data_IF_656117927059
#
_entry.id   IF_656117927059
#
_cell.length_a   1.000
_cell.length_b   1.000
_cell.length_c   1.000
_cell.angle_alpha   90.00
_cell.angle_beta   90.00
_cell.angle_gamma   90.00
#
_symmetry.space_group_name_H-M   'P 1'
#
loop_
_entity.id
_entity.type
_entity.pdbx_description
1 polymer ?
#
# COMPACT_ATOMS: atom_id res chain seq x y z
N UNK A 1 -76.41 16.29 -18.53
CA UNK A 1 -75.37 15.20 -19.15
C UNK A 1 -74.25 15.52 -17.40
N UNK A 2 -74.20 14.87 -16.78
CA UNK A 2 -73.84 15.07 -15.68
C UNK A 2 -72.51 14.86 -15.55
N UNK A 3 -71.70 15.38 -15.14
CA UNK A 3 -69.83 15.22 -14.50
C UNK A 3 -69.98 13.89 -14.00
N UNK A 4 -68.54 13.08 -13.78
CA UNK A 4 -67.97 12.70 -12.54
C UNK A 4 -66.50 12.88 -12.94
N UNK A 5 -65.92 13.12 -11.22
CA UNK A 5 -65.01 13.51 -10.41
C UNK A 5 -63.81 12.38 -10.62
N UNK A 6 -63.24 12.80 -11.01
CA UNK A 6 -61.63 12.17 -10.76
C UNK A 6 -60.77 12.34 -9.41
N UNK A 7 -61.15 11.00 -8.23
CA UNK A 7 -60.53 10.79 -7.37
C UNK A 7 -59.22 10.41 -7.16
N UNK A 8 -58.08 10.62 -6.40
CA UNK A 8 -56.65 9.77 -6.30
C UNK A 8 -57.01 9.08 -5.35
N UNK A 9 -56.11 7.50 -6.03
CA UNK A 9 -56.23 6.34 -5.44
C UNK A 9 -54.95 6.19 -4.83
N UNK A 10 -54.68 6.14 -3.81
CA UNK A 10 -53.50 5.50 -2.78
C UNK A 10 -52.57 4.08 -3.56
N UNK A 11 -51.63 3.95 -3.43
CA UNK A 11 -50.51 2.95 -3.28
C UNK A 11 -50.53 2.18 -2.37
N UNK A 12 -51.20 1.21 -2.17
CA UNK A 12 -50.92 0.46 -1.09
C UNK A 12 -49.29 -0.30 -0.92
N UNK A 13 -48.88 0.33 0.62
CA UNK A 13 -48.03 -0.64 1.01
C UNK A 13 -47.65 -2.08 0.09
N UNK A 14 -45.80 -2.14 0.25
CA UNK A 14 -46.08 -3.68 -0.31
C UNK A 14 -44.43 -4.16 0.72
N UNK A 15 -44.80 -5.06 1.41
CA UNK A 15 -44.13 -5.64 2.84
C UNK A 15 -42.92 -6.60 2.16
N UNK A 16 -41.63 -6.14 2.26
CA UNK A 16 -40.61 -6.93 1.58
C UNK A 16 -40.28 -8.18 2.31
N UNK A 17 -40.39 -9.09 2.31
CA UNK A 17 -39.43 -9.76 3.26
C UNK A 17 -38.34 -10.77 2.55
N UNK A 18 -37.35 -10.39 3.13
CA UNK A 18 -35.68 -10.88 3.05
C UNK A 18 -35.48 -12.25 3.35
N UNK A 19 -35.57 -13.46 2.69
CA UNK A 19 -35.47 -14.40 3.05
C UNK A 19 -33.70 -14.97 2.83
N UNK A 20 -32.86 -15.13 3.99
CA UNK A 20 -31.70 -15.79 3.56
C UNK A 20 -31.44 -16.70 3.00
N UNK A 21 -30.68 -16.55 1.78
CA UNK A 21 -30.33 -18.46 2.13
C UNK A 21 -29.25 -18.77 2.53
N UNK A 22 -29.58 -19.87 2.90
CA UNK A 22 -28.53 -21.04 3.17
C UNK A 22 -27.29 -21.72 2.77
N UNK A 23 -26.48 -22.40 3.62
CA UNK A 23 -25.01 -22.99 3.34
C UNK A 23 -25.81 -24.46 2.68
N UNK A 24 -24.93 -24.66 1.17
CA UNK A 24 -25.00 -26.19 0.93
C UNK A 24 -23.35 -26.30 0.53
N UNK A 25 -22.66 -27.29 1.01
CA UNK A 25 -21.20 -27.70 0.63
C UNK A 25 -21.48 -28.87 -0.53
N UNK A 26 -20.88 -28.65 -1.27
CA UNK A 26 -20.66 -29.64 -2.46
C UNK A 26 -19.20 -29.83 -2.76
N UNK A 27 -18.22 -30.76 -3.26
CA UNK A 27 -16.47 -31.18 -3.17
C UNK A 27 -16.63 -30.31 -4.96
N UNK A 28 -15.47 -29.54 -4.84
CA UNK A 28 -14.50 -29.37 -6.35
C UNK A 28 -12.99 -29.72 -5.60
N UNK A 29 -12.68 -30.81 -6.43
CA UNK A 29 -10.80 -30.90 -6.20
C UNK A 29 -10.04 -29.92 -7.04
N UNK A 30 -9.09 -30.00 -7.33
CA UNK A 30 -7.84 -29.39 -7.52
C UNK A 30 -7.41 -28.65 -8.59
N UNK A 31 -7.01 -27.02 -8.13
CA UNK A 31 -6.29 -26.62 -9.41
C UNK A 31 -5.52 -25.28 -8.89
N UNK A 32 -4.31 -25.18 -8.48
CA UNK A 32 -3.35 -24.85 -7.84
C UNK A 32 -2.96 -23.34 -8.89
N UNK A 33 -2.94 -22.59 -7.88
CA UNK A 33 -2.35 -21.14 -8.21
C UNK A 33 -2.39 -20.58 -7.18
N UNK A 34 -0.83 -20.44 -6.72
CA UNK A 34 0.00 -20.61 -6.02
C UNK A 34 0.45 -18.94 -6.18
N UNK A 35 -0.12 -17.98 -5.41
CA UNK A 35 0.33 -16.49 -5.32
C UNK A 35 1.04 -16.06 -3.82
N UNK A 36 2.22 -16.38 -3.43
CA UNK A 36 2.41 -16.14 -2.16
C UNK A 36 2.82 -14.77 -2.07
N UNK A 37 1.93 -13.77 -1.01
CA UNK A 37 2.08 -12.96 -0.71
C UNK A 37 1.82 -12.83 0.69
N UNK A 38 3.39 -12.59 1.41
CA UNK A 38 3.31 -13.37 2.81
C UNK A 38 3.26 -11.41 3.60
N UNK A 39 1.39 -11.92 3.56
CA UNK A 39 0.54 -11.12 4.36
C UNK A 39 0.74 -11.52 5.93
N UNK A 40 1.93 -11.02 7.09
CA UNK A 40 1.59 -11.45 8.11
C UNK A 40 0.46 -10.68 8.59
N UNK A 41 -0.52 -11.00 8.42
CA UNK A 41 -1.98 -10.46 9.73
C UNK A 41 -1.81 -11.51 11.01
N UNK A 42 -1.43 -10.79 11.93
CA UNK A 42 -1.08 -11.42 13.43
C UNK A 42 -2.59 -11.83 13.95
N UNK A 43 -3.14 -12.54 13.70
CA UNK A 43 -4.53 -13.21 14.88
C UNK A 43 -3.35 -13.37 15.98
N UNK A 44 -3.56 -12.66 17.08
CA UNK A 44 -2.89 -13.01 18.37
C UNK A 44 -4.04 -13.92 19.06
N UNK A 45 -3.30 -15.28 19.44
CA UNK A 45 -3.59 -16.26 20.65
C UNK A 45 -3.65 -15.58 21.82
N UNK A 46 -4.12 -15.17 22.40
CA UNK A 46 -3.68 -14.10 23.68
C UNK A 46 -3.70 -15.34 24.98
N UNK A 47 -2.12 -15.87 24.98
CA UNK A 47 -1.71 -16.10 27.02
C UNK A 47 0.00 -16.65 26.93
N UNK A 48 0.31 -15.83 25.96
CA UNK A 48 1.75 -16.47 26.29
C UNK A 48 3.18 -15.86 25.44
N UNK A 49 2.92 -14.43 24.73
CA UNK A 49 3.67 -13.62 23.94
C UNK A 49 3.73 -12.26 25.04
N UNK A 50 2.48 -11.80 25.70
CA UNK A 50 2.72 -10.67 26.35
C UNK A 50 3.99 -9.77 27.22
N UNK A 51 4.81 -10.84 27.52
CA UNK A 51 6.09 -10.01 27.83
C UNK A 51 7.19 -9.45 27.13
N UNK A 52 7.00 -10.36 25.89
CA UNK A 52 8.20 -9.72 24.94
C UNK A 52 7.80 -8.94 23.66
N UNK A 53 6.40 -8.70 23.64
CA UNK A 53 5.99 -8.11 22.64
C UNK A 53 5.48 -6.15 23.79
N UNK A 54 5.34 -6.19 25.01
CA UNK A 54 5.30 -5.18 25.35
C UNK A 54 6.56 -4.51 25.75
N UNK A 55 7.76 -4.32 25.52
CA UNK A 55 8.82 -3.61 25.31
C UNK A 55 8.78 -3.00 23.68
N UNK A 56 8.24 -3.81 22.65
CA UNK A 56 7.90 -3.50 21.33
C UNK A 56 6.55 -2.20 20.96
N UNK A 57 6.01 -2.02 21.57
CA UNK A 57 4.78 -1.59 21.65
C UNK A 57 4.78 0.37 22.50
N UNK A 58 5.70 0.75 23.28
CA UNK A 58 5.99 1.61 23.42
C UNK A 58 6.16 2.51 21.79
N UNK A 59 5.12 2.90 21.03
CA UNK A 59 5.25 4.14 20.15
C UNK A 59 5.06 5.28 20.88
N UNK A 60 6.54 5.43 20.90
CA UNK A 60 7.18 7.10 21.45
C UNK A 60 6.57 8.00 20.37
N UNK A 61 6.14 9.48 20.05
CA UNK A 61 5.35 10.18 19.81
C UNK A 61 5.91 9.89 17.98
N UNK A 62 5.37 9.29 17.07
CA UNK A 62 5.33 8.53 16.01
C UNK A 62 6.36 9.79 14.94
N UNK A 63 7.74 10.09 14.86
CA UNK A 63 9.18 11.25 14.44
C UNK A 63 8.08 12.23 13.66
N UNK A 64 7.36 13.20 14.18
CA UNK A 64 7.45 14.50 13.11
C UNK A 64 8.40 15.29 12.75
N UNK A 65 9.51 14.22 12.34
CA UNK A 65 10.55 14.91 11.76
C UNK A 65 10.13 15.15 10.28
N UNK A 66 10.68 16.60 10.05
CA UNK A 66 10.19 17.17 8.85
C UNK A 66 11.55 16.24 7.62
N UNK A 67 11.28 15.21 7.18
CA UNK A 67 11.95 13.88 6.37
C UNK A 67 11.79 14.62 4.79
N UNK A 68 11.94 15.30 4.29
CA UNK A 68 11.98 15.63 2.96
C UNK A 68 11.21 14.33 2.39
N UNK A 69 10.33 14.10 1.37
CA UNK A 69 10.15 13.38 0.14
C UNK A 69 11.33 12.81 -1.18
N UNK A 70 12.30 11.69 -0.76
CA UNK A 70 13.09 11.25 -1.62
C UNK A 70 13.35 10.37 -2.11
N UNK A 71 13.70 9.76 -3.23
CA UNK A 71 13.44 8.36 -3.88
C UNK A 71 14.91 8.08 -4.44
N UNK A 72 14.85 6.81 -4.76
CA UNK A 72 15.62 5.76 -4.95
C UNK A 72 15.45 4.85 -6.49
N UNK A 73 16.49 4.39 -7.14
CA UNK A 73 16.22 3.76 -7.89
C UNK A 73 17.13 2.65 -7.94
N UNK A 74 16.40 1.66 -8.39
CA UNK A 74 17.08 0.47 -8.63
C UNK A 74 17.14 0.11 -10.41
N UNK A 75 18.44 -0.86 -10.70
CA UNK A 75 19.15 -1.17 -11.87
C UNK A 75 19.31 -2.22 -12.18
N UNK A 76 19.01 -3.46 -11.05
CA UNK A 76 19.48 -4.84 -11.19
C UNK A 76 18.81 -5.56 -12.25
N UNK A 77 18.84 -6.63 -12.84
CA UNK A 77 18.27 -7.50 -13.52
C UNK A 77 17.78 -6.88 -14.76
N UNK A 78 17.66 -5.92 -14.97
CA UNK A 78 17.67 -5.16 -16.59
C UNK A 78 16.63 -4.48 -16.18
N UNK A 79 15.99 -3.86 -14.38
CA UNK A 79 14.88 -2.92 -14.60
C UNK A 79 15.33 -2.25 -13.93
N UNK A 80 15.14 -1.11 -14.49
CA UNK A 80 14.44 0.38 -13.86
C UNK A 80 13.74 0.91 -13.00
N UNK A 81 13.93 0.95 -11.93
CA UNK A 81 12.40 1.17 -11.20
C UNK A 81 12.95 2.39 -9.95
N UNK A 82 12.12 3.45 -10.02
CA UNK A 82 12.22 4.47 -8.87
C UNK A 82 11.05 4.25 -7.55
N UNK A 83 11.44 4.06 -6.60
CA UNK A 83 11.18 4.14 -5.34
C UNK A 83 10.92 5.68 -4.49
N UNK A 84 10.05 5.83 -4.04
CA UNK A 84 10.21 7.20 -2.93
C UNK A 84 9.42 6.22 -1.85
N UNK A 85 10.20 7.32 -0.29
CA UNK A 85 10.18 7.39 1.11
C UNK A 85 8.66 7.47 1.15
N UNK A 86 7.41 7.89 0.57
CA UNK A 86 6.23 8.10 0.95
C UNK A 86 5.29 7.13 0.63
N UNK A 87 6.09 6.10 0.25
CA UNK A 87 5.03 5.39 -0.38
C UNK A 87 4.28 4.53 -1.92
N UNK A 88 4.97 5.92 -2.53
CA UNK A 88 4.97 6.15 -4.51
C UNK A 88 6.50 5.13 -5.00
N UNK A 89 5.49 4.49 -5.89
CA UNK A 89 6.69 3.68 -6.69
C UNK A 89 6.47 4.06 -7.65
N UNK A 90 7.23 3.84 -8.68
CA UNK A 90 7.67 4.72 -10.21
C UNK A 90 7.48 6.06 -10.39
N UNK A 91 7.04 6.70 -11.13
CA UNK A 91 7.34 8.14 -11.51
C UNK A 91 5.66 8.81 -11.88
N UNK A 92 5.01 8.38 -12.10
CA UNK A 92 3.81 8.75 -13.02
C UNK A 92 3.84 9.68 -14.17
N UNK A 93 5.28 9.06 -15.00
CA UNK A 93 5.84 9.10 -16.14
C UNK A 93 6.56 11.39 -15.94
N UNK A 94 6.44 11.68 -14.92
CA UNK A 94 6.70 12.50 -14.47
C UNK A 94 7.53 13.55 -14.61
N UNK A 95 9.05 12.87 -15.04
CA UNK A 95 10.11 12.80 -15.08
C UNK A 95 10.77 11.95 -15.94
N UNK A 96 12.18 12.12 -16.12
CA UNK A 96 12.94 10.76 -16.92
C UNK A 96 13.57 9.65 -15.90
N UNK A 97 13.12 9.52 -14.83
CA UNK A 97 13.27 8.43 -14.02
C UNK A 97 12.76 7.11 -14.29
N UNK A 98 13.13 6.33 -14.36
CA UNK A 98 12.55 5.22 -14.67
C UNK A 98 11.01 4.53 -13.77
N UNK A 99 10.31 4.11 -14.94
CA UNK A 99 8.82 3.76 -13.93
C UNK A 99 8.63 2.43 -14.51
N UNK A 100 9.53 1.88 -13.76
CA UNK A 100 9.73 0.09 -14.37
C UNK A 100 9.68 0.01 -15.74
N UNK A 101 10.83 0.64 -15.91
CA UNK A 101 11.83 0.66 -17.41
C UNK A 101 12.19 -0.93 -17.59
N UNK A 102 12.10 -1.41 -18.78
CA UNK A 102 12.56 -2.81 -18.84
C UNK A 102 12.55 -2.89 -20.55
N UNK A 103 13.47 -3.68 -21.16
CA UNK A 103 14.62 -3.36 -20.87
C UNK A 103 15.13 -2.11 -20.61
N UNK A 104 16.02 -2.20 -19.00
CA UNK A 104 16.70 -0.76 -18.64
C UNK A 104 17.10 -0.60 -19.81
N UNK A 105 17.01 0.81 -19.90
CA UNK A 105 17.68 1.70 -21.22
C UNK A 105 16.79 1.91 -22.47
N UNK A 106 15.65 0.98 -22.50
CA UNK A 106 14.69 0.71 -23.57
C UNK A 106 14.02 2.27 -24.23
N UNK A 107 13.68 3.17 -22.60
CA UNK A 107 12.58 3.72 -22.35
C UNK A 107 11.08 3.21 -22.68
N UNK A 108 10.79 2.19 -21.94
CA UNK A 108 9.87 1.71 -22.28
C UNK A 108 9.55 1.23 -21.15
N UNK A 109 8.29 2.35 -20.48
CA UNK A 109 8.13 2.10 -18.79
C UNK A 109 6.30 0.82 -18.81
N UNK A 110 6.50 0.44 -18.03
CA UNK A 110 5.94 -0.58 -17.75
C UNK A 110 4.87 -0.75 -16.38
N UNK A 111 5.13 0.81 -15.66
CA UNK A 111 4.36 1.31 -14.75
C UNK A 111 4.21 2.88 -14.56
N UNK A 112 2.39 3.24 -14.60
CA UNK A 112 2.62 4.34 -14.77
C UNK A 112 3.04 4.98 -13.24
N UNK A 113 2.67 4.38 -12.06
CA UNK A 113 2.41 4.53 -10.72
C UNK A 113 1.80 3.56 -10.25
N UNK A 114 2.45 3.29 -8.75
CA UNK A 114 1.88 2.17 -7.66
C UNK A 114 2.14 2.83 -6.53
N UNK A 115 1.46 2.54 -5.69
CA UNK A 115 1.59 2.94 -4.48
C UNK A 115 0.45 1.96 -2.93
N UNK A 116 0.97 1.83 -2.37
CA UNK A 116 0.35 0.42 -1.01
C UNK A 116 -1.22 1.48 -0.31
N UNK A 117 -2.27 0.69 -0.43
CA UNK A 117 -3.69 1.14 0.10
C UNK A 117 -3.48 0.25 1.62
N UNK A 118 -3.72 0.56 2.70
CA UNK A 118 -3.84 -0.17 3.84
C UNK A 118 -5.55 0.41 4.67
N UNK A 119 -6.30 -0.78 4.76
CA UNK A 119 -7.83 -0.28 5.40
C UNK A 119 -8.05 -0.73 6.62
N UNK A 120 -8.63 -0.24 7.14
CA UNK A 120 -9.14 -0.61 8.66
C UNK A 120 -10.12 -0.19 9.71
N UNK A 121 -10.42 -0.48 10.50
CA UNK A 121 -11.44 0.36 11.26
C UNK A 121 -10.98 1.44 12.69
N UNK A 122 -11.28 2.05 12.46
CA UNK A 122 -11.38 3.20 13.91
C UNK A 122 -11.95 2.59 15.10
N UNK A 123 -11.29 3.19 16.44
CA UNK A 123 -11.99 2.59 17.82
C UNK A 123 -13.32 3.36 17.26
N UNK A 124 -13.89 3.94 16.68
CA UNK A 124 -15.28 4.37 16.84
C UNK A 124 -16.80 2.93 15.54
N UNK A 125 -15.61 2.30 15.03
CA UNK A 125 -16.25 1.26 13.97
C UNK A 125 -16.02 1.60 12.81
N UNK A 126 -15.59 3.05 12.47
CA UNK A 126 -15.76 3.84 11.12
C UNK A 126 -14.67 3.03 10.32
N UNK A 127 -15.04 2.34 8.97
CA UNK A 127 -14.33 1.90 8.07
C UNK A 127 -13.18 3.27 7.46
N UNK A 128 -11.90 3.05 7.23
CA UNK A 128 -10.84 3.94 6.73
C UNK A 128 -10.31 3.96 5.78
N UNK A 129 -9.52 3.95 4.72
CA UNK A 129 -8.26 3.79 4.00
C UNK A 129 -7.26 5.13 4.07
N UNK A 130 -6.24 4.42 3.88
CA UNK A 130 -5.06 5.34 3.71
C UNK A 130 -4.63 4.86 2.33
N UNK A 131 -3.70 5.54 1.97
CA UNK A 131 -3.30 6.02 -0.02
C UNK A 131 -1.94 6.35 -0.15
N UNK A 132 -1.07 5.67 -0.52
CA UNK A 132 0.13 6.57 -1.18
C UNK A 132 0.16 6.83 -2.53
N UNK A 133 -1.07 6.61 -3.19
CA UNK A 133 -1.25 7.27 -4.38
C UNK A 133 -2.75 7.11 -4.72
N UNK A 134 -3.61 8.30 -5.29
CA UNK A 134 -4.69 7.87 -6.16
C UNK A 134 -4.65 7.65 -7.98
N UNK A 135 -6.01 7.35 -8.15
CA UNK A 135 -5.75 7.43 -9.32
C UNK A 135 -5.97 9.14 -9.82
N UNK A 136 -5.91 9.26 -11.50
CA UNK A 136 -5.33 10.26 -11.86
C UNK A 136 -4.93 10.61 -13.11
N UNK A 137 -4.32 11.53 -13.21
CA UNK A 137 -3.74 12.03 -14.81
C UNK A 137 -1.95 11.60 -14.39
N UNK A 138 -1.38 11.17 -15.68
CA UNK A 138 -0.32 10.52 -16.27
C UNK A 138 0.81 11.93 -16.21
N UNK A 139 1.85 12.37 -15.49
CA UNK A 139 2.97 13.44 -15.85
C UNK A 139 3.11 14.65 -14.75
N UNK A 140 2.22 14.40 -13.70
CA UNK A 140 2.32 14.83 -12.33
C UNK A 140 2.51 14.37 -11.41
N UNK A 141 3.68 14.38 -10.42
CA UNK A 141 3.51 13.48 -9.40
C UNK A 141 3.01 14.56 -8.25
N UNK A 142 1.10 14.60 -8.29
CA UNK A 142 0.29 15.29 -7.88
C UNK A 142 0.74 14.39 -6.08
N UNK A 143 0.55 15.27 -5.25
CA UNK A 143 0.94 15.02 -3.61
C UNK A 143 -0.23 14.51 -3.17
N UNK A 144 -0.44 13.36 -3.84
CA UNK A 144 -1.65 12.68 -3.74
C UNK A 144 -1.15 11.02 -2.18
N UNK A 145 -0.07 10.74 -1.90
CA UNK A 145 -0.21 9.95 -0.76
C UNK A 145 -0.32 10.61 0.32
N UNK A 146 -0.98 9.69 1.42
CA UNK A 146 -1.39 10.40 2.68
C UNK A 146 -0.85 9.64 3.70
N UNK A 147 0.07 9.48 3.55
CA UNK A 147 1.27 9.17 4.13
C UNK A 147 2.36 10.10 4.49
N UNK A 148 2.96 10.53 5.32
CA UNK A 148 4.04 11.34 5.55
C UNK A 148 5.60 10.24 5.62
N UNK A 149 6.44 10.59 4.89
CA UNK A 149 7.98 10.14 5.41
C UNK A 149 8.39 9.97 6.89
N UNK A 150 8.55 9.13 7.59
CA UNK A 150 9.24 8.75 8.60
C UNK A 150 10.58 8.77 9.09
N UNK A 151 11.26 7.76 7.39
CA UNK A 151 12.41 8.15 7.58
C UNK A 151 12.99 8.31 6.31
N UNK A 152 14.15 8.61 5.68
CA UNK A 152 14.72 8.47 4.50
C UNK A 152 14.95 7.03 4.24
N UNK A 153 15.11 6.78 2.80
CA UNK A 153 15.45 5.48 2.04
C UNK A 153 17.04 5.48 2.48
N UNK A 154 17.75 4.24 3.00
CA UNK A 154 18.99 3.69 3.70
C UNK A 154 19.19 2.74 2.68
N UNK A 155 20.64 2.85 2.00
CA UNK A 155 20.50 1.51 1.08
C UNK A 155 21.69 0.77 1.43
N UNK A 156 21.19 -0.69 1.71
CA UNK A 156 22.16 -1.56 2.19
C UNK A 156 22.74 -2.64 0.48
N UNK A 157 23.73 -3.18 0.77
CA UNK A 157 24.67 -4.16 -0.15
C UNK A 157 24.88 -5.51 0.57
N UNK A 158 24.65 -6.51 0.51
CA UNK A 158 25.33 -7.95 0.71
C UNK A 158 26.77 -7.88 -0.35
N UNK A 159 26.75 -7.35 -1.33
CA UNK A 159 28.29 -7.27 -2.20
C UNK A 159 29.21 -6.69 -1.61
N UNK A 160 30.29 -7.39 -1.35
CA UNK A 160 31.44 -7.06 -0.62
C UNK A 160 32.11 -5.56 -1.16
N UNK A 161 31.97 -5.66 -2.94
CA UNK A 161 32.54 -4.58 -3.19
C UNK A 161 31.70 -2.94 -3.24
N UNK A 162 30.16 -3.45 -2.52
CA UNK A 162 29.45 -2.58 -2.56
C UNK A 162 29.96 -1.38 -1.66
N UNK A 163 29.69 0.10 -2.12
CA UNK A 163 29.50 1.39 -0.98
C UNK A 163 28.78 1.14 0.00
N UNK A 164 27.72 0.91 0.18
CA UNK A 164 27.08 0.32 0.55
C UNK A 164 26.76 -1.03 1.49
N UNK A 165 28.09 -1.59 1.43
CA UNK A 165 27.99 -2.55 2.20
C UNK A 165 27.76 -3.01 3.62
N UNK A 166 27.04 -4.09 3.78
CA UNK A 166 26.80 -3.96 5.30
C UNK A 166 26.22 -5.49 5.58
N UNK A 167 26.72 -5.47 6.60
CA UNK A 167 26.24 -7.51 7.21
C UNK A 167 24.67 -7.69 7.70
N UNK A 168 24.28 -6.43 7.69
CA UNK A 168 22.68 -6.67 7.78
C UNK A 168 22.04 -5.99 6.51
N UNK A 169 22.59 -6.27 5.64
CA UNK A 169 21.79 -6.35 4.28
C UNK A 169 21.38 -7.92 3.83
N UNK A 170 20.49 -8.45 3.73
CA UNK A 170 19.35 -9.36 2.85
C UNK A 170 19.65 -9.87 1.20
N UNK A 171 19.95 -9.04 0.73
CA UNK A 171 20.09 -9.32 -0.65
C UNK A 171 21.48 -8.24 -1.33
N UNK A 172 21.18 -8.27 -2.50
CA UNK A 172 22.66 -7.48 -3.19
C UNK A 172 22.17 -5.68 -3.32
N UNK A 173 20.64 -5.47 -3.24
CA UNK A 173 20.75 -4.28 -2.98
C UNK A 173 19.16 -4.17 -2.08
N UNK A 174 19.37 -3.49 -1.14
CA UNK A 174 18.05 -3.61 -0.05
C UNK A 174 17.82 -1.91 0.01
N UNK A 175 16.15 -1.37 -0.18
CA UNK A 175 16.41 0.19 0.42
C UNK A 175 15.06 0.07 1.77
N UNK A 176 15.47 0.35 2.69
CA UNK A 176 14.51 0.32 4.01
C UNK A 176 14.24 1.71 4.03
N UNK A 177 13.17 1.90 4.21
CA UNK A 177 12.70 2.98 4.98
C UNK A 177 11.19 2.81 5.61
N UNK A 178 10.28 3.89 6.38
CA UNK A 178 9.08 4.22 6.61
C UNK A 178 8.73 5.37 6.77
N UNK A 179 7.06 4.78 6.42
CA UNK A 179 6.00 6.09 6.43
C UNK A 179 4.74 5.81 7.44
N UNK A 180 4.57 6.88 7.28
CA UNK A 180 3.49 7.49 8.49
C UNK A 180 2.12 7.90 8.27
N UNK A 181 0.80 7.34 8.53
CA UNK A 181 -0.53 8.61 8.33
C UNK A 181 -0.74 8.71 9.65
N UNK A 182 -0.01 9.39 10.10
CA UNK A 182 -0.44 9.98 11.56
C UNK A 182 -1.51 11.86 11.53
N UNK A 183 -1.21 12.12 10.72
CA UNK A 183 -1.99 13.82 10.11
C UNK A 183 -2.98 13.71 9.40
N UNK A 184 -3.99 14.22 9.53
CA UNK A 184 -5.41 14.80 8.68
C UNK A 184 -5.05 15.63 7.75
N UNK A 185 -3.43 15.73 7.86
CA UNK A 185 -2.87 16.51 6.32
C UNK A 185 -2.55 15.72 5.38
N UNK A 186 -3.85 15.75 4.56
CA UNK A 186 -3.59 15.75 3.14
C UNK A 186 -3.39 17.02 2.27
N UNK A 187 -2.68 16.99 1.24
CA UNK A 187 -2.65 17.90 0.40
C UNK A 187 -3.43 18.30 -0.86
N UNK A 188 -4.61 16.97 -0.37
CA UNK A 188 -5.35 16.71 -1.23
C UNK A 188 -6.99 17.54 -0.48
N UNK A 189 -8.03 17.51 -1.04
CA UNK A 189 -9.44 18.23 -0.68
C UNK A 189 -10.76 17.48 -0.26
N UNK A 190 -9.88 16.25 0.05
CA UNK A 190 -10.76 14.77 0.60
C UNK A 190 -10.75 15.09 2.03
N UNK A 191 -11.70 14.82 2.77
CA UNK A 191 -11.71 14.58 4.44
C UNK A 191 -10.93 13.13 4.90
N UNK A 192 -10.00 13.57 4.82
CA UNK A 192 -9.19 12.49 5.52
C UNK A 192 -8.93 12.23 7.30
N UNK A 193 -8.93 11.03 7.24
CA UNK A 193 -9.15 10.53 8.74
C UNK A 193 -7.77 9.63 9.03
N UNK A 194 -6.22 9.94 9.64
CA UNK A 194 -5.71 8.86 10.12
C UNK A 194 -5.88 8.27 10.66
N UNK A 195 -5.47 6.77 10.31
CA UNK A 195 -5.61 5.91 10.68
C UNK A 195 -4.54 5.30 11.39
N UNK A 196 -3.59 6.56 11.99
CA UNK A 196 -2.91 6.26 12.85
C UNK A 196 -1.69 5.24 12.70
N UNK A 197 -1.45 4.67 11.54
CA UNK A 197 -0.39 3.50 11.33
C UNK A 197 1.22 4.06 10.56
N UNK A 198 1.86 2.95 11.15
CA UNK A 198 3.45 2.98 10.56
C UNK A 198 3.23 2.18 9.51
N UNK A 199 4.09 2.37 8.27
CA UNK A 199 4.64 1.27 7.43
C UNK A 199 6.35 1.29 7.38
N UNK A 200 6.54 -0.21 7.61
CA UNK A 200 8.09 0.00 7.48
C UNK A 200 8.35 -0.89 5.93
N UNK A 201 8.74 -0.66 5.33
CA UNK A 201 9.26 -1.17 3.48
C UNK A 201 11.00 -1.61 4.12
N UNK A 202 11.07 -3.02 3.59
CA UNK A 202 11.92 -3.41 3.10
C UNK A 202 11.66 -3.66 1.39
N UNK A 203 12.70 -3.22 0.41
CA UNK A 203 12.86 -3.76 -0.78
C UNK A 203 13.98 -4.63 -0.83
N UNK A 204 13.90 -5.78 -1.37
CA UNK A 204 14.96 -6.70 -1.88
C UNK A 204 15.44 -7.08 -3.48
N UNK A 205 16.68 -6.78 -3.58
CA UNK A 205 17.42 -7.18 -5.01
C UNK A 205 17.80 -8.54 -5.36
N UNK A 206 17.95 -9.52 -5.79
CA UNK A 206 18.38 -11.06 -5.98
C UNK A 206 18.73 -10.44 -7.26
N UNK A 207 20.19 -10.96 -7.93
CA UNK A 207 20.24 -10.99 -9.37
C UNK A 207 20.61 -12.84 -9.03
N UNK A 208 20.01 -12.77 -10.31
CA UNK A 208 20.09 -14.58 -10.71
C UNK A 208 21.28 -14.75 -11.79
N UNK A 209 22.46 -15.67 -11.12
CA UNK A 209 23.24 -15.84 -12.61
C UNK A 209 22.90 -16.76 -12.77
N UNK A 210 22.40 -17.17 -13.96
CA UNK A 210 22.56 -18.59 -14.57
C UNK A 210 23.95 -19.23 -14.08
N UNK A 211 24.23 -20.60 -14.05
CA UNK A 211 24.81 -21.61 -13.68
C UNK A 211 25.22 -21.66 -15.09
N UNK A 212 26.27 -21.43 -15.66
CA UNK A 212 27.05 -21.61 -16.61
C UNK A 212 27.24 -23.12 -17.15
#
# INVERSE_FOLDING_TARGET
MRTPTHSPRSPLAGQFRLRRPGVSAGPLGPTLLLLVALLSAAVADASASDRELSDAMALGPLATGDVNISSRITTGNNIGLTVYNDGFIGTNLANRNPSLEYPLGSNIEHLVRAGVWIGGLNARGDTLVSTSTVAGRAGSRDFTSEFVPVTGITELSLLPNSRYFSRDARSEQDFRFSFADTAAFTRDTEDHRPLDVQIDVETLLFSFEPFD
#
